data_IF_344869545322
#
_entry.id   IF_344869545322
#
_cell.length_a   1.000
_cell.length_b   1.000
_cell.length_c   1.000
_cell.angle_alpha   90.00
_cell.angle_beta   90.00
_cell.angle_gamma   90.00
#
_symmetry.space_group_name_H-M   'P 1'
#
loop_
_entity.id
_entity.type
_entity.pdbx_description
1 polymer ?
#
# COMPACT_ATOMS: atom_id res chain seq x y z
N UNK A 1 -23.58 -15.49 5.34
CA UNK A 1 -23.75 -14.24 4.93
C UNK A 1 -22.79 -13.24 4.52
N UNK A 2 -22.87 -12.52 3.81
CA UNK A 2 -21.77 -11.12 3.33
C UNK A 2 -22.74 -10.29 4.16
N UNK A 3 -21.06 -9.40 5.19
CA UNK A 3 -21.60 -8.26 5.88
C UNK A 3 -20.65 -7.36 4.71
N UNK A 4 -21.34 -6.07 4.88
CA UNK A 4 -21.46 -5.28 3.84
C UNK A 4 -21.02 -3.51 4.78
N UNK A 5 -20.05 -2.88 4.47
CA UNK A 5 -19.45 -1.67 4.69
C UNK A 5 -19.33 -0.65 3.57
N UNK A 6 -19.68 0.57 3.99
CA UNK A 6 -19.99 1.63 2.96
C UNK A 6 -18.60 2.49 3.75
N UNK A 7 -18.17 3.07 2.57
CA UNK A 7 -17.29 4.38 2.61
C UNK A 7 -17.59 5.10 1.47
N UNK A 8 -17.18 6.77 1.84
CA UNK A 8 -18.25 7.68 1.63
C UNK A 8 -16.74 8.55 1.40
N UNK A 9 -16.65 9.05 0.02
CA UNK A 9 -15.79 10.89 0.09
C UNK A 9 -16.12 12.03 -0.66
N UNK A 10 -16.20 13.33 -0.52
CA UNK A 10 -16.80 14.51 -1.23
C UNK A 10 -15.96 15.49 -2.03
N UNK A 11 -15.53 15.00 -3.07
CA UNK A 11 -15.21 15.71 -3.67
C UNK A 11 -15.68 17.35 -4.03
N UNK A 12 -15.10 18.31 -3.79
CA UNK A 12 -15.29 19.52 -4.37
C UNK A 12 -14.65 20.90 -5.13
N UNK A 13 -15.34 20.93 -6.34
CA UNK A 13 -14.15 21.90 -7.06
C UNK A 13 -13.62 22.95 -6.79
N UNK A 14 -12.35 23.78 -7.11
CA UNK A 14 -12.02 24.95 -6.65
C UNK A 14 -11.23 25.89 -7.35
N UNK A 15 -11.78 25.45 -8.45
CA UNK A 15 -11.25 26.35 -9.67
C UNK A 15 -10.27 25.91 -10.87
N UNK A 16 -9.95 25.88 -11.68
CA UNK A 16 -8.85 25.23 -12.68
C UNK A 16 -8.87 23.69 -12.48
N UNK A 17 -7.84 23.15 -12.03
CA UNK A 17 -7.76 21.84 -11.78
C UNK A 17 -7.33 21.30 -10.16
N UNK A 18 -7.76 22.55 -10.03
CA UNK A 18 -7.76 22.29 -8.24
C UNK A 18 -9.69 21.46 -7.88
N UNK A 19 -9.14 20.70 -6.36
CA UNK A 19 -10.06 20.28 -6.01
C UNK A 19 -9.76 20.15 -4.24
N UNK A 20 -10.74 19.86 -3.74
CA UNK A 20 -10.74 19.57 -2.55
C UNK A 20 -11.71 18.09 -2.49
N UNK A 21 -11.05 17.56 -1.08
CA UNK A 21 -11.92 16.04 -0.95
C UNK A 21 -11.83 15.68 0.41
N UNK A 22 -12.71 15.30 0.56
CA UNK A 22 -13.08 15.13 1.91
C UNK A 22 -13.48 14.25 2.40
N UNK A 23 -13.06 13.04 3.32
CA UNK A 23 -12.82 11.71 3.16
C UNK A 23 -13.79 11.75 4.68
N UNK A 24 -14.52 10.27 4.33
CA UNK A 24 -15.81 9.88 5.26
C UNK A 24 -15.40 9.65 6.96
N UNK A 25 -13.85 9.23 6.79
CA UNK A 25 -13.25 8.99 8.43
C UNK A 25 -12.84 10.86 8.69
N UNK A 26 -12.86 11.75 8.16
CA UNK A 26 -12.58 12.86 8.38
C UNK A 26 -11.76 13.75 7.99
N UNK A 27 -10.66 12.93 7.39
CA UNK A 27 -9.70 14.27 6.84
C UNK A 27 -9.91 14.94 5.64
N UNK A 28 -9.57 16.29 5.20
CA UNK A 28 -9.83 16.78 4.01
C UNK A 28 -8.72 17.14 3.57
N UNK A 29 -8.59 16.89 2.24
CA UNK A 29 -6.88 16.83 0.95
C UNK A 29 -7.40 18.01 0.16
N UNK A 30 -6.33 19.16 -0.21
CA UNK A 30 -6.52 19.55 -1.40
C UNK A 30 -5.63 18.84 -2.44
N UNK A 31 -6.16 18.53 -3.81
CA UNK A 31 -5.68 17.63 -4.73
C UNK A 31 -5.78 18.80 -6.25
N UNK A 32 -4.93 18.26 -7.18
CA UNK A 32 -4.68 18.53 -8.60
C UNK A 32 -4.56 17.33 -9.16
N UNK A 33 -4.07 17.42 -10.59
CA UNK A 33 -4.13 16.59 -11.34
C UNK A 33 -2.13 16.38 -11.59
N UNK A 34 -1.69 16.20 -11.72
CA UNK A 34 -0.35 16.12 -11.72
C UNK A 34 0.53 16.96 -13.03
N UNK A 35 1.32 17.59 -12.43
CA UNK A 35 2.04 18.41 -13.52
C UNK A 35 2.16 18.52 -15.11
N UNK A 36 2.62 16.33 -15.61
CA UNK A 36 2.46 16.43 -16.55
C UNK A 36 1.06 16.43 -17.30
N UNK A 37 -0.15 16.39 -16.48
CA UNK A 37 -1.58 16.23 -16.78
C UNK A 37 -2.05 17.96 -16.37
N UNK A 38 -1.44 19.15 -16.92
CA UNK A 38 -2.00 20.30 -16.82
C UNK A 38 -1.95 20.78 -15.20
N UNK A 39 -1.07 19.78 -14.61
CA UNK A 39 -2.13 19.95 -12.90
C UNK A 39 -0.81 21.02 -12.00
N UNK A 40 -0.48 20.42 -11.01
CA UNK A 40 0.82 21.07 -9.87
C UNK A 40 1.78 20.31 -9.19
N UNK A 41 2.85 20.55 -9.04
CA UNK A 41 3.95 20.09 -8.17
C UNK A 41 3.28 20.27 -6.38
N UNK A 42 3.72 19.34 -5.41
CA UNK A 42 3.97 19.29 -3.85
C UNK A 42 2.34 19.40 -4.19
N UNK A 43 1.05 18.71 -4.27
CA UNK A 43 0.31 18.57 -3.99
C UNK A 43 -0.37 17.04 -4.27
N UNK A 44 -1.44 16.49 -3.71
CA UNK A 44 -2.01 15.33 -3.46
C UNK A 44 -2.43 14.82 -5.35
N UNK A 45 -2.38 13.83 -5.72
CA UNK A 45 -2.83 13.99 -6.99
C UNK A 45 -3.82 12.56 -6.97
N UNK A 46 -4.74 12.26 -7.90
CA UNK A 46 -5.54 11.10 -7.89
C UNK A 46 -4.76 9.36 -8.17
N UNK A 47 -3.77 9.78 -8.68
CA UNK A 47 -2.64 8.89 -9.19
C UNK A 47 -1.64 8.38 -8.06
N UNK A 48 -1.07 9.11 -7.48
CA UNK A 48 -0.64 9.34 -6.16
C UNK A 48 -1.40 8.51 -5.16
N UNK A 49 -3.02 8.94 -5.32
CA UNK A 49 -4.18 8.11 -4.13
C UNK A 49 -3.84 6.62 -4.67
N UNK A 50 -4.12 6.89 -5.77
CA UNK A 50 -4.34 5.29 -6.27
C UNK A 50 -3.31 4.50 -5.57
N UNK A 51 -1.85 5.09 -5.89
CA UNK A 51 -1.03 4.05 -5.33
C UNK A 51 -0.78 4.14 -3.92
N UNK A 52 -1.01 4.87 -3.25
CA UNK A 52 -1.06 5.06 -2.03
C UNK A 52 -2.05 4.59 -1.53
N UNK A 53 -3.04 4.15 -1.78
CA UNK A 53 -4.15 2.98 -1.47
C UNK A 53 -3.85 1.74 -1.13
N UNK A 54 -3.35 1.14 -2.38
CA UNK A 54 -2.94 -0.07 -2.45
C UNK A 54 -1.42 -0.47 -1.95
N UNK A 55 -0.52 0.45 -1.24
CA UNK A 55 0.53 0.59 -0.55
C UNK A 55 0.48 0.45 0.80
N UNK A 56 -0.62 1.33 1.09
CA UNK A 56 -0.96 1.67 2.51
C UNK A 56 -1.66 0.39 2.99
N UNK A 57 -2.68 -0.14 2.51
CA UNK A 57 -3.73 -1.23 2.40
C UNK A 57 -2.80 -2.93 2.96
N UNK A 58 -1.48 -2.82 2.03
CA UNK A 58 -1.13 -3.97 1.89
C UNK A 58 0.16 -3.87 3.31
N UNK A 59 0.44 -2.51 3.78
CA UNK A 59 1.28 -2.35 4.89
C UNK A 59 -0.15 -2.98 5.74
N UNK A 60 -0.62 -2.87 6.30
CA UNK A 60 -2.12 -2.62 7.23
C UNK A 60 -2.52 -4.39 7.62
N UNK A 61 -2.86 -4.92 6.17
CA UNK A 61 -3.01 -5.92 6.23
C UNK A 61 -1.74 -7.17 6.68
N UNK A 62 -0.13 -6.42 5.86
CA UNK A 62 0.33 -7.52 6.46
C UNK A 62 0.49 -7.25 7.97
N UNK A 63 0.61 -6.52 8.94
CA UNK A 63 0.94 -6.21 10.41
C UNK A 63 -0.33 -7.40 11.15
N UNK A 64 -1.82 -7.53 10.74
CA UNK A 64 -2.57 -8.65 11.16
C UNK A 64 -1.56 -9.48 11.50
N UNK A 65 -1.22 -10.51 9.92
CA UNK A 65 -0.34 -11.84 10.18
C UNK A 65 0.47 -11.95 10.96
N UNK A 66 1.22 -10.59 10.78
CA UNK A 66 3.09 -10.55 11.89
C UNK A 66 2.70 -10.31 13.27
N UNK A 67 1.78 -10.24 13.63
CA UNK A 67 1.38 -10.11 14.70
C UNK A 67 0.75 -11.52 15.16
N UNK A 68 -0.03 -11.92 14.52
CA UNK A 68 -0.96 -13.63 14.37
C UNK A 68 0.49 -14.24 14.35
N UNK A 69 1.49 -14.23 13.65
CA UNK A 69 2.63 -15.60 13.98
C UNK A 69 3.54 -15.01 14.67
N UNK A 70 3.58 -14.20 15.34
CA UNK A 70 4.45 -13.32 16.64
C UNK A 70 5.82 -13.01 15.93
N UNK A 71 5.63 -12.22 14.36
CA UNK A 71 7.22 -11.58 14.07
C UNK A 71 6.88 -10.58 15.41
N UNK A 72 8.42 -10.17 15.76
CA UNK A 72 8.91 -9.16 16.08
C UNK A 72 8.91 -7.79 15.30
N UNK A 73 8.11 -7.44 14.44
CA UNK A 73 8.63 -6.29 13.44
C UNK A 73 9.23 -4.89 14.28
N UNK A 74 10.35 -4.73 13.73
CA UNK A 74 11.12 -3.78 13.78
C UNK A 74 10.92 -2.30 12.97
N UNK A 75 10.91 -2.44 12.22
CA UNK A 75 10.31 -1.42 10.93
C UNK A 75 9.79 -1.91 9.77
N UNK A 76 8.76 -1.47 8.75
CA UNK A 76 8.47 -1.61 7.34
C UNK A 76 8.43 -0.27 6.55
N UNK A 77 9.13 -0.23 5.57
CA UNK A 77 9.01 0.74 4.47
C UNK A 77 8.71 0.61 3.20
N UNK A 78 7.86 1.21 2.49
CA UNK A 78 7.87 0.25 1.22
C UNK A 78 7.71 1.54 0.13
N UNK A 79 8.13 1.51 -0.84
CA UNK A 79 8.36 2.16 -1.91
C UNK A 79 7.47 1.42 -3.29
N UNK A 80 6.29 2.45 -3.81
CA UNK A 80 5.57 1.66 -4.21
C UNK A 80 5.73 2.45 -5.58
N UNK A 81 5.54 1.70 -7.00
CA UNK A 81 5.43 2.15 -8.17
C UNK A 81 4.35 1.79 -8.92
N UNK A 82 3.51 2.80 -9.69
CA UNK A 82 2.62 2.72 -10.45
C UNK A 82 3.09 2.73 -11.97
N UNK A 83 2.78 1.86 -12.67
CA UNK A 83 3.21 2.40 -14.40
C UNK A 83 1.64 2.33 -15.01
N UNK A 84 1.89 3.04 -15.78
CA UNK A 84 0.75 4.02 -16.72
C UNK A 84 1.03 3.52 -18.02
N UNK A 85 0.07 2.57 -18.75
CA UNK A 85 0.04 2.43 -20.12
C UNK A 85 -1.12 3.33 -20.73
N UNK A 86 -1.24 3.64 -22.14
CA UNK A 86 -1.92 4.34 -22.65
C UNK A 86 -2.40 2.74 -23.82
N UNK A 87 -3.89 2.38 -23.76
CA UNK A 87 -4.45 1.23 -24.97
C UNK A 87 -4.30 1.99 -26.47
N UNK A 88 -4.50 1.06 -26.91
CA UNK A 88 -4.81 1.50 -29.12
C UNK A 88 -6.07 2.33 -28.75
N UNK A 89 -7.03 2.50 -28.04
CA UNK A 89 -8.30 3.30 -27.83
C UNK A 89 -8.17 4.69 -27.14
N UNK A 90 -6.78 4.96 -26.51
CA UNK A 90 -5.84 5.78 -25.99
C UNK A 90 -6.62 6.11 -24.27
N UNK A 91 -7.29 5.39 -23.75
CA UNK A 91 -7.81 4.92 -22.54
C UNK A 91 -6.63 4.53 -21.86
N UNK A 92 -6.47 4.97 -20.91
CA UNK A 92 -5.44 4.99 -19.56
C UNK A 92 -5.37 3.95 -18.63
N UNK A 93 -4.82 3.11 -18.59
CA UNK A 93 -4.80 2.36 -17.09
C UNK A 93 -3.29 1.90 -16.36
N UNK A 94 -3.72 1.76 -15.07
CA UNK A 94 -2.64 1.66 -14.72
C UNK A 94 -2.29 -0.11 -14.68
N UNK A 95 -1.32 -0.78 -15.19
CA UNK A 95 -1.32 -1.79 -16.04
C UNK A 95 -0.51 -2.64 -14.25
N UNK A 96 0.76 -2.06 -13.81
CA UNK A 96 1.03 -2.86 -12.75
C UNK A 96 1.16 -1.73 -11.50
N UNK A 97 1.51 -1.95 -10.24
CA UNK A 97 1.21 -1.33 -8.69
C UNK A 97 2.76 -2.16 -8.28
N UNK A 98 4.02 -1.94 -8.63
CA UNK A 98 5.05 -3.09 -7.71
C UNK A 98 5.47 -1.95 -6.75
N UNK A 99 5.26 -3.21 -5.22
CA UNK A 99 5.69 -2.42 -4.24
C UNK A 99 6.99 -3.71 -3.60
N UNK A 100 7.90 -2.57 -3.40
CA UNK A 100 9.32 -2.91 -2.57
C UNK A 100 9.31 -2.85 -1.17
N UNK A 101 8.65 -3.83 -0.02
CA UNK A 101 8.65 -3.30 1.33
C UNK A 101 10.15 -3.86 1.60
N UNK A 102 10.74 -2.89 2.62
CA UNK A 102 12.13 -3.45 3.63
C UNK A 102 11.53 -3.28 4.42
N UNK A 103 11.45 -4.79 5.18
CA UNK A 103 11.20 -5.33 6.27
C UNK A 103 12.29 -5.78 7.18
N UNK A 104 12.56 -5.03 8.54
CA UNK A 104 12.75 -5.46 9.24
C UNK A 104 12.72 -6.13 10.44
N UNK A 105 12.91 -7.84 11.01
CA UNK A 105 12.42 -8.41 12.06
C UNK A 105 13.37 -8.65 13.43
N UNK A 106 13.26 -9.37 14.37
CA UNK A 106 14.00 -9.55 15.11
C UNK A 106 14.13 -11.28 15.49
N UNK A 107 14.91 -11.82 15.21
CA UNK A 107 14.85 -13.21 15.43
C UNK A 107 14.33 -13.72 16.72
N UNK A 108 14.70 -12.78 17.97
CA UNK A 108 14.41 -13.65 19.19
C UNK A 108 15.26 -15.09 19.49
N UNK A 109 16.45 -14.98 19.06
CA UNK A 109 16.54 -16.59 18.73
C UNK A 109 16.40 -17.96 18.71
N UNK A 110 15.10 -17.55 17.81
CA UNK A 110 15.28 -18.31 16.57
C UNK A 110 15.73 -18.48 15.22
N UNK A 111 15.35 -19.24 14.79
CA UNK A 111 16.56 -19.77 13.74
C UNK A 111 16.27 -19.07 12.34
N UNK A 112 16.79 -18.27 11.59
CA UNK A 112 16.34 -17.50 10.58
C UNK A 112 15.61 -18.13 9.36
N UNK A 113 15.58 -19.02 9.01
CA UNK A 113 14.42 -19.54 7.77
C UNK A 113 13.17 -20.00 8.62
N UNK A 114 13.06 -20.05 9.68
CA UNK A 114 11.93 -20.07 10.60
C UNK A 114 11.11 -19.12 10.31
N UNK A 115 11.52 -17.89 11.01
CA UNK A 115 11.34 -16.39 10.88
C UNK A 115 11.14 -15.99 9.50
N UNK A 116 11.78 -15.94 8.50
CA UNK A 116 11.79 -16.13 6.88
C UNK A 116 10.56 -16.36 6.72
N UNK A 117 10.37 -18.05 6.82
CA UNK A 117 8.73 -18.21 6.19
C UNK A 117 7.85 -18.11 6.79
N UNK A 118 7.18 -17.44 8.28
CA UNK A 118 6.55 -16.81 8.79
C UNK A 118 6.07 -15.32 8.32
N UNK A 119 7.35 -14.49 8.21
CA UNK A 119 7.36 -13.42 7.26
C UNK A 119 6.85 -14.06 6.15
N UNK A 120 7.57 -14.61 5.19
CA UNK A 120 6.55 -14.83 3.30
C UNK A 120 5.18 -15.27 3.87
N UNK A 121 5.09 -15.66 4.89
CA UNK A 121 3.36 -16.26 5.04
C UNK A 121 2.65 -15.42 5.02
N UNK A 122 3.14 -14.35 5.86
CA UNK A 122 2.22 -12.86 6.69
C UNK A 122 2.27 -12.27 5.42
N UNK A 123 3.16 -12.41 4.32
CA UNK A 123 3.44 -11.15 2.54
C UNK A 123 2.17 -11.34 2.10
N UNK A 124 2.14 -12.78 2.08
CA UNK A 124 1.34 -14.01 1.40
C UNK A 124 0.03 -13.77 1.69
N UNK A 125 -0.31 -13.22 2.84
CA UNK A 125 -1.66 -13.59 3.53
C UNK A 125 -2.21 -11.63 3.30
N UNK A 126 -1.30 -10.70 2.93
CA UNK A 126 -1.54 -9.34 3.03
C UNK A 126 -1.87 -9.37 1.61
N UNK A 127 -1.20 -9.83 0.44
CA UNK A 127 -1.84 -10.03 -0.43
C UNK A 127 -2.81 -10.62 -0.92
N UNK A 128 -3.38 -11.53 -0.76
CA UNK A 128 -4.50 -12.42 -0.35
C UNK A 128 -5.79 -11.46 -0.12
N UNK A 129 -5.57 -10.72 1.19
CA UNK A 129 -6.55 -10.41 1.87
C UNK A 129 -6.72 -8.76 2.44
N UNK A 130 -5.61 -8.38 0.90
CA UNK A 130 -5.76 -6.73 0.89
C UNK A 130 -7.28 -6.30 -0.31
N UNK A 131 -8.63 -5.73 0.62
CA UNK A 131 -9.24 -5.38 -0.09
C UNK A 131 -9.16 -4.24 -1.38
N UNK A 132 -7.90 -3.47 -1.16
CA UNK A 132 -8.05 -2.67 -2.20
C UNK A 132 -6.76 -3.16 -3.53
N UNK A 133 -5.84 -3.95 -2.88
CA UNK A 133 -5.52 -4.85 -4.00
C UNK A 133 -6.64 -6.00 -4.68
N UNK A 134 -7.14 -6.08 -4.19
CA UNK A 134 -8.76 -7.34 -4.72
C UNK A 134 -9.27 -6.57 -5.83
N UNK A 135 -9.27 -5.00 -5.25
CA UNK A 135 -10.50 -4.42 -6.04
C UNK A 135 -10.15 -3.73 -7.36
N UNK A 136 -8.65 -3.56 -8.06
CA UNK A 136 -8.13 -3.22 -9.12
C UNK A 136 -7.86 -4.13 -9.95
N UNK A 137 -7.76 -3.30 -11.37
CA UNK A 137 -7.19 -4.58 -12.50
C UNK A 137 -5.48 -4.35 -12.40
N UNK A 138 -4.83 -3.97 -12.13
CA UNK A 138 -3.40 -3.78 -12.36
C UNK A 138 -3.46 -5.25 -11.37
N UNK A 139 -2.01 -5.69 -12.11
CA UNK A 139 -1.14 -6.40 -11.32
C UNK A 139 -0.32 -6.00 -10.05
N UNK A 140 -0.83 -6.47 -9.34
CA UNK A 140 0.14 -5.92 -7.76
C UNK A 140 1.20 -6.59 -7.36
N UNK A 141 2.49 -6.23 -7.73
CA UNK A 141 3.86 -7.18 -7.73
C UNK A 141 4.22 -6.43 -6.35
N UNK A 142 4.39 -7.80 -4.95
CA UNK A 142 5.21 -7.03 -4.07
C UNK A 142 6.53 -7.75 -4.08
N UNK A 143 7.79 -7.57 -4.38
CA UNK A 143 8.79 -7.60 -4.12
C UNK A 143 9.96 -7.06 -3.00
N UNK A 144 9.61 -8.20 -1.72
CA UNK A 144 10.25 -8.20 -0.69
C UNK A 144 11.21 -7.70 -0.10
N UNK A 145 12.31 -7.12 0.55
CA UNK A 145 13.83 -6.83 0.98
C UNK A 145 13.88 -7.44 2.77
N UNK A 146 14.24 -8.70 2.95
CA UNK A 146 13.56 -8.82 4.49
C UNK A 146 14.90 -8.95 4.87
N UNK A 147 15.38 -8.46 6.11
CA UNK A 147 16.37 -8.40 6.87
C UNK A 147 16.24 -8.79 8.81
N UNK A 148 16.77 -9.98 8.69
CA UNK A 148 16.49 -10.35 9.78
C UNK A 148 17.52 -9.78 11.04
N UNK A 149 17.61 -9.15 12.00
CA UNK A 149 18.61 -9.05 12.63
C UNK A 149 17.99 -9.68 14.12
N UNK A 150 19.54 -10.17 14.69
CA UNK A 150 19.92 -10.77 16.04
C UNK A 150 19.65 -9.66 17.15
N UNK A 151 18.40 -10.28 17.87
CA UNK A 151 17.92 -9.40 19.15
C UNK A 151 18.84 -10.03 19.96
N UNK A 152 19.28 -8.52 21.19
CA UNK A 152 19.39 -9.18 22.34
C UNK A 152 18.66 -9.39 22.87
N UNK A 153 18.45 -10.81 23.55
CA UNK A 153 17.64 -11.68 24.46
C UNK A 153 17.12 -10.54 25.68
N UNK A 154 16.12 -10.28 26.17
CA UNK A 154 15.97 -9.43 27.37
C UNK A 154 16.05 -10.12 28.52
N UNK A 155 16.98 -9.62 29.45
CA UNK A 155 17.90 -10.32 30.37
C UNK A 155 16.43 -10.52 31.50
#
# INVERSE_FOLDING_TARGET
MSNSATYHTTVTWQGEHWGEVAMGNGPEMVFSAPPDAHGHPNVLTPEDAFVASINSCIMLMFIWPAKRFKLHLLSYECYAEGTKLVELDRTEIFSEVKLRPRIQVANNGEKQAKVEARLNKALAAAQKYSLVANSVKSAVIVEPQIDIVEAAQPI
#
